data_IF_846854760788
#
_entry.id   IF_846854760788
#
_cell.length_a   1.000
_cell.length_b   1.000
_cell.length_c   1.000
_cell.angle_alpha   90.00
_cell.angle_beta   90.00
_cell.angle_gamma   90.00
#
_symmetry.space_group_name_H-M   'P 1'
#
loop_
_entity.id
_entity.type
_entity.pdbx_description
1 polymer ?
#
# COMPACT_ATOMS: atom_id res chain seq x y z
N UNK A 1 6.22 31.57 29.79
CA UNK A 1 5.26 31.99 28.72
C UNK A 1 4.74 30.38 28.75
N UNK A 2 3.59 30.15 29.17
CA UNK A 2 2.74 29.05 28.99
C UNK A 2 2.95 29.01 27.79
N UNK A 3 3.36 27.58 27.21
CA UNK A 3 3.22 27.16 25.79
C UNK A 3 1.93 26.47 25.42
N UNK A 4 1.07 27.23 24.99
CA UNK A 4 -0.74 26.70 24.80
C UNK A 4 -0.16 25.62 23.52
N UNK A 5 -1.11 24.80 23.98
CA UNK A 5 -1.49 23.09 23.65
C UNK A 5 -1.12 23.08 21.83
N UNK A 6 -0.79 22.54 21.28
CA UNK A 6 -0.54 22.28 19.82
C UNK A 6 -2.14 22.04 19.08
N UNK A 7 -2.88 21.47 19.95
CA UNK A 7 -4.72 20.73 19.81
C UNK A 7 -5.30 21.77 19.75
N UNK A 8 -4.70 22.93 20.16
CA UNK A 8 -5.95 24.58 20.12
C UNK A 8 -6.90 24.73 19.19
N UNK A 9 -8.50 24.77 19.18
CA UNK A 9 -9.33 25.37 18.56
C UNK A 9 -9.26 26.63 17.57
N UNK A 10 -8.43 26.79 16.74
CA UNK A 10 -8.22 28.29 16.24
C UNK A 10 -8.81 28.02 14.54
N UNK A 11 -9.24 29.33 14.43
CA UNK A 11 -9.88 29.31 13.11
C UNK A 11 -9.11 29.19 12.09
N UNK A 12 -9.57 28.26 11.13
CA UNK A 12 -8.71 27.55 9.87
C UNK A 12 -8.69 28.81 8.78
N UNK A 13 -7.27 28.53 8.33
CA UNK A 13 -7.01 29.80 7.00
C UNK A 13 -6.56 28.79 6.43
N UNK A 14 -6.67 28.40 4.59
CA UNK A 14 -6.05 27.51 3.71
C UNK A 14 -5.42 28.37 2.94
N UNK A 15 -4.64 27.84 2.73
CA UNK A 15 -3.13 28.30 1.85
C UNK A 15 -2.92 27.76 1.00
N UNK A 16 -2.32 27.95 -0.28
CA UNK A 16 -1.57 27.21 -1.45
C UNK A 16 -0.06 27.02 -0.61
N UNK A 17 0.28 25.99 -1.67
CA UNK A 17 1.99 25.86 -1.14
C UNK A 17 2.85 26.88 -1.52
N UNK A 18 2.47 27.54 -2.23
CA UNK A 18 3.38 28.49 -2.62
C UNK A 18 3.39 29.91 -1.99
N UNK A 19 1.72 29.98 -1.09
CA UNK A 19 1.80 31.08 -0.48
C UNK A 19 2.42 30.67 0.85
N UNK A 20 2.40 29.59 1.33
CA UNK A 20 3.24 28.63 2.39
C UNK A 20 4.47 28.96 2.35
N UNK A 21 5.30 28.45 1.26
CA UNK A 21 6.83 28.94 1.16
C UNK A 21 6.74 30.04 1.19
N UNK A 22 6.59 31.27 0.48
CA UNK A 22 6.78 32.47 0.73
C UNK A 22 6.50 33.01 1.66
N UNK A 23 5.39 32.93 2.42
CA UNK A 23 5.34 32.97 4.16
C UNK A 23 6.55 32.85 5.32
N UNK A 24 7.07 31.42 5.41
CA UNK A 24 7.99 30.87 5.69
C UNK A 24 9.22 31.36 5.13
N UNK A 25 9.21 31.75 3.73
CA UNK A 25 11.00 32.40 3.72
C UNK A 25 10.92 33.87 4.23
N UNK A 26 9.80 35.14 4.10
CA UNK A 26 9.54 36.10 4.71
C UNK A 26 9.71 36.37 6.14
N UNK A 27 9.41 34.93 6.92
CA UNK A 27 9.47 34.85 8.69
C UNK A 27 10.94 34.79 8.98
N UNK A 28 11.70 33.51 7.83
CA UNK A 28 12.88 33.35 8.14
C UNK A 28 13.99 34.21 8.36
N UNK A 29 14.49 34.71 9.72
CA UNK A 29 15.41 35.73 10.00
C UNK A 29 16.11 34.60 11.09
N UNK A 30 17.42 34.73 10.25
CA UNK A 30 18.32 33.43 11.03
C UNK A 30 18.28 33.85 12.85
N UNK A 31 18.11 35.28 13.23
CA UNK A 31 18.20 35.58 14.84
C UNK A 31 16.84 35.53 15.00
N UNK A 32 15.53 35.36 14.78
CA UNK A 32 14.67 35.18 15.30
C UNK A 32 13.51 34.82 14.31
N UNK A 33 13.80 33.11 14.71
CA UNK A 33 13.07 32.10 14.41
C UNK A 33 11.93 31.69 14.54
N UNK A 34 11.36 32.02 16.19
CA UNK A 34 10.26 31.90 16.73
C UNK A 34 8.67 31.72 15.87
N UNK A 35 8.95 32.92 14.73
CA UNK A 35 7.63 32.93 14.46
C UNK A 35 7.65 32.24 12.98
N UNK A 36 9.08 31.83 12.44
CA UNK A 36 8.95 30.94 11.62
C UNK A 36 8.66 29.31 11.95
N UNK A 37 8.86 28.63 13.12
CA UNK A 37 8.75 28.10 13.60
C UNK A 37 7.22 27.33 14.09
N UNK A 38 7.00 28.34 14.79
CA UNK A 38 5.30 28.27 14.72
C UNK A 38 4.57 28.23 13.45
N UNK A 39 4.87 28.78 12.54
CA UNK A 39 4.15 28.45 10.95
C UNK A 39 4.32 27.71 11.16
N UNK A 40 5.88 27.05 10.68
CA UNK A 40 6.15 25.85 9.65
C UNK A 40 6.01 24.38 10.29
N UNK A 41 6.23 24.52 11.90
CA UNK A 41 6.03 22.97 12.81
C UNK A 41 4.88 23.58 13.28
N UNK A 42 3.89 24.36 13.62
CA UNK A 42 3.05 24.24 14.29
C UNK A 42 1.82 24.42 13.29
N UNK A 43 1.80 25.61 12.44
CA UNK A 43 1.00 25.80 11.61
C UNK A 43 0.28 26.96 12.18
N UNK A 44 0.77 27.77 13.07
CA UNK A 44 0.60 28.98 13.04
C UNK A 44 0.20 30.03 12.99
N UNK A 45 0.04 31.40 12.27
CA UNK A 45 -0.47 32.33 11.59
C UNK A 45 -0.95 33.66 12.12
N UNK A 46 -0.59 34.54 12.75
CA UNK A 46 -1.30 35.95 12.87
C UNK A 46 -2.16 36.56 12.04
N UNK A 47 -3.23 36.43 11.90
CA UNK A 47 -3.90 36.90 10.63
C UNK A 47 -5.01 38.07 11.31
N UNK A 48 -5.14 39.04 10.87
CA UNK A 48 -6.34 40.14 11.91
C UNK A 48 -6.17 40.17 12.97
N UNK A 49 -5.10 40.43 13.81
CA UNK A 49 -4.70 40.25 15.19
C UNK A 49 -5.37 39.19 16.00
N UNK A 50 -5.73 37.80 15.51
CA UNK A 50 -5.75 37.14 16.04
C UNK A 50 -5.06 35.67 15.59
N UNK A 51 -5.01 34.53 16.47
CA UNK A 51 -3.56 33.58 15.78
C UNK A 51 -4.86 32.59 15.06
N UNK A 52 -4.54 31.91 13.80
CA UNK A 52 -5.19 31.37 12.99
C UNK A 52 -4.18 30.09 13.07
N UNK A 53 -5.14 28.48 12.66
CA UNK A 53 -4.46 27.77 11.89
C UNK A 53 -4.14 27.29 10.25
N UNK A 54 -3.12 27.44 10.27
CA UNK A 54 -3.07 27.28 8.84
C UNK A 54 -2.89 25.90 8.04
N UNK A 55 -3.68 25.81 7.28
CA UNK A 55 -3.69 24.54 6.17
C UNK A 55 -3.14 24.80 4.77
N UNK A 56 -2.11 24.03 4.60
CA UNK A 56 -1.82 23.78 3.05
C UNK A 56 -2.63 23.13 2.00
N UNK A 57 -3.17 23.19 1.23
CA UNK A 57 -3.42 22.73 0.10
C UNK A 57 -2.69 22.55 -0.87
N UNK A 58 -2.05 21.75 -0.99
CA UNK A 58 -0.67 21.55 -2.32
C UNK A 58 -1.47 22.07 -3.90
N UNK A 59 -2.30 21.67 -3.50
CA UNK A 59 -3.37 21.86 -5.14
C UNK A 59 -4.33 23.22 -5.99
N UNK A 60 -3.81 23.86 -4.44
CA UNK A 60 -4.73 25.43 -4.32
C UNK A 60 -3.76 26.36 -5.65
N UNK A 61 -4.58 26.91 -6.70
CA UNK A 61 -4.27 27.64 -7.84
C UNK A 61 -2.92 26.41 -8.62
N UNK A 62 -2.85 25.48 -8.72
CA UNK A 62 -2.65 24.20 -9.45
C UNK A 62 -3.49 24.06 -10.51
N UNK A 63 -3.55 24.01 -11.76
CA UNK A 63 -4.69 23.49 -12.69
C UNK A 63 -3.64 22.45 -12.95
N UNK A 64 -4.80 21.07 -13.17
CA UNK A 64 -4.29 19.60 -13.72
C UNK A 64 -3.51 19.92 -15.13
N UNK A 65 -3.00 19.09 -15.65
CA UNK A 65 -2.25 19.20 -16.86
C UNK A 65 -3.04 18.83 -17.51
N UNK A 66 -3.28 19.23 -19.44
CA UNK A 66 -4.54 18.86 -20.24
C UNK A 66 -4.13 17.44 -19.96
N UNK A 67 -5.53 16.27 -20.26
CA UNK A 67 -5.83 15.23 -20.37
C UNK A 67 -4.48 14.45 -21.42
N UNK A 68 -4.15 15.18 -22.44
CA UNK A 68 -3.28 15.25 -23.56
C UNK A 68 -1.70 14.75 -22.94
N UNK A 69 -1.24 15.16 -22.14
CA UNK A 69 -0.06 15.43 -21.40
C UNK A 69 -0.02 13.71 -20.78
N UNK A 70 -0.94 12.77 -19.93
CA UNK A 70 -0.75 12.25 -19.05
C UNK A 70 -1.92 10.89 -20.26
N UNK A 71 -1.67 9.70 -19.39
CA UNK A 71 -2.35 8.52 -19.76
C UNK A 71 -2.65 8.11 -18.26
N UNK A 72 -3.85 8.07 -18.21
CA UNK A 72 -4.56 7.40 -17.05
C UNK A 72 -4.97 5.84 -17.39
N UNK A 73 -4.42 5.24 -16.11
CA UNK A 73 -5.04 3.65 -16.03
C UNK A 73 -5.76 3.05 -14.63
N UNK A 74 -6.45 2.04 -14.73
CA UNK A 74 -7.07 2.20 -13.23
C UNK A 74 -6.96 0.43 -13.20
N UNK A 75 -6.19 0.26 -12.36
CA UNK A 75 -6.33 -1.24 -12.09
C UNK A 75 -7.16 -1.44 -10.08
N UNK A 76 -7.50 -3.05 -10.85
CA UNK A 76 -8.98 -3.03 -9.69
C UNK A 76 -7.85 -3.99 -8.33
N UNK A 77 -7.29 -3.23 -7.36
CA UNK A 77 -6.15 -3.73 -6.47
C UNK A 77 -7.03 -4.68 -5.65
N UNK A 78 -8.21 -4.57 -5.21
CA UNK A 78 -8.54 -5.59 -3.92
C UNK A 78 -9.82 -5.48 -3.98
N UNK A 79 -10.88 -6.39 -3.96
CA UNK A 79 -12.17 -6.92 -3.32
C UNK A 79 -12.64 -7.34 -2.00
N UNK A 80 -13.48 -6.51 -1.58
CA UNK A 80 -14.17 -6.78 -0.22
C UNK A 80 -15.10 -6.93 -0.08
N UNK A 81 -15.82 -8.20 0.45
CA UNK A 81 -17.27 -8.28 0.45
C UNK A 81 -17.95 -8.71 1.94
N UNK A 82 -18.57 -7.69 2.31
CA UNK A 82 -19.31 -8.38 4.26
C UNK A 82 -20.53 -9.05 3.66
N UNK A 83 -20.79 -9.82 3.96
CA UNK A 83 -22.32 -10.96 3.72
C UNK A 83 -22.17 -11.52 4.74
N UNK A 84 -23.87 -12.72 4.56
CA UNK A 84 -24.52 -13.60 5.15
C UNK A 84 -24.29 -15.07 5.04
N UNK A 85 -23.85 -14.68 3.64
CA UNK A 85 -23.66 -16.35 2.46
C UNK A 85 -22.49 -16.28 1.96
N UNK A 86 -22.14 -17.27 1.08
CA UNK A 86 -21.31 -17.71 0.65
C UNK A 86 -20.82 -18.01 -1.15
N UNK A 87 -20.80 -16.73 -1.50
CA UNK A 87 -21.25 -16.42 -2.82
C UNK A 87 -20.44 -16.85 -3.93
N UNK A 88 -20.31 -18.14 -3.86
CA UNK A 88 -19.15 -18.30 -4.85
C UNK A 88 -19.42 -19.84 -5.81
N UNK A 89 -19.15 -19.85 -7.33
CA UNK A 89 -19.28 -20.79 -7.90
C UNK A 89 -18.08 -21.59 -7.83
N UNK A 90 -17.15 -21.45 -7.66
CA UNK A 90 -16.01 -22.63 -7.38
C UNK A 90 -16.13 -22.87 -5.70
N UNK A 91 -15.19 -24.43 -5.60
CA UNK A 91 -15.32 -24.94 -4.79
C UNK A 91 -14.62 -23.95 -3.42
N UNK A 92 -14.10 -24.36 -2.35
CA UNK A 92 -14.00 -23.34 -1.25
C UNK A 92 -13.65 -24.44 -0.65
N UNK A 93 -11.74 -24.19 -0.46
CA UNK A 93 -10.72 -24.61 0.40
C UNK A 93 -11.25 -24.36 1.97
N UNK A 94 -11.72 -25.30 2.53
CA UNK A 94 -12.47 -25.04 4.38
C UNK A 94 -10.92 -25.45 4.78
N UNK A 95 -10.68 -24.68 5.99
CA UNK A 95 -10.24 -24.76 6.86
C UNK A 95 -10.28 -25.84 7.98
N UNK A 96 -10.08 -26.87 8.54
CA UNK A 96 -10.40 -27.08 9.65
C UNK A 96 -9.73 -27.03 10.99
N UNK A 97 -8.27 -25.96 10.40
CA UNK A 97 -7.46 -25.16 11.47
C UNK A 97 -7.16 -24.23 11.10
N UNK A 98 -7.72 -23.18 11.12
CA UNK A 98 -7.30 -22.13 10.76
C UNK A 98 -6.23 -21.30 11.31
N UNK A 99 -5.39 -20.76 10.21
CA UNK A 99 -3.87 -19.93 10.30
C UNK A 99 -4.36 -18.86 11.19
N UNK A 100 -3.44 -18.34 12.19
CA UNK A 100 -3.62 -17.36 12.88
C UNK A 100 -2.96 -16.19 11.73
N UNK A 101 -2.04 -16.17 10.99
CA UNK A 101 -1.42 -15.07 10.05
C UNK A 101 -2.56 -15.29 8.81
N UNK A 102 -3.51 -15.78 9.03
CA UNK A 102 -4.66 -16.33 7.32
C UNK A 102 -5.58 -15.20 8.67
N UNK A 103 -5.85 -14.56 9.70
CA UNK A 103 -6.68 -13.61 10.20
C UNK A 103 -6.33 -12.05 9.77
N UNK A 104 -7.43 -11.02 9.46
CA UNK A 104 -7.24 -9.99 9.49
C UNK A 104 -6.54 -9.42 11.03
N UNK A 105 -5.51 -8.93 10.92
CA UNK A 105 -4.46 -8.30 12.05
C UNK A 105 -4.36 -6.56 11.69
N UNK A 106 -4.35 -5.93 10.46
CA UNK A 106 -4.21 -5.08 9.59
C UNK A 106 -5.31 -4.33 9.78
N UNK A 107 -5.67 -2.75 9.37
CA UNK A 107 -6.46 -2.00 9.40
C UNK A 107 -6.64 -1.73 7.36
N UNK A 108 -7.89 -2.53 6.97
CA UNK A 108 -8.49 -2.07 5.68
C UNK A 108 -9.21 -1.32 5.45
N UNK A 109 -9.46 -0.19 7.00
CA UNK A 109 -10.22 1.18 6.42
C UNK A 109 -11.67 0.58 6.68
N UNK A 110 -12.10 -0.50 6.42
CA UNK A 110 -13.26 -1.02 6.32
C UNK A 110 -13.99 -0.63 8.18
N UNK A 111 -15.31 -0.46 8.60
CA UNK A 111 -15.99 -0.77 9.99
C UNK A 111 -16.95 -1.21 9.94
N UNK A 112 -17.29 -2.12 11.08
CA UNK A 112 -18.67 -2.23 11.24
C UNK A 112 -19.34 -1.68 12.38
N UNK A 113 -20.39 -1.36 12.16
CA UNK A 113 -20.87 -0.27 13.32
C UNK A 113 -21.18 -0.71 14.50
N UNK A 114 -21.35 0.03 15.31
CA UNK A 114 -21.83 -0.58 16.54
C UNK A 114 -22.83 -0.77 17.53
N UNK A 115 -24.01 0.07 16.87
CA UNK A 115 -25.34 -0.09 16.91
C UNK A 115 -26.02 -1.07 16.34
N UNK A 116 -25.71 -2.43 16.71
CA UNK A 116 -26.87 -3.74 16.56
C UNK A 116 -26.94 -4.09 18.30
N UNK A 117 -27.14 -3.54 19.00
CA UNK A 117 -27.79 -4.14 20.55
C UNK A 117 -28.84 -5.01 20.63
N UNK A 118 -28.80 -6.53 20.26
CA UNK A 118 -30.27 -7.37 20.21
C UNK A 118 -30.60 -7.14 18.42
N UNK A 119 -30.61 -8.23 17.50
CA UNK A 119 -31.48 -8.83 16.76
C UNK A 119 -31.92 -7.53 15.44
N UNK A 120 -32.13 -8.21 14.12
CA UNK A 120 -33.15 -7.63 13.29
C UNK A 120 -33.03 -6.08 12.67
N UNK A 121 -32.94 -6.99 10.78
CA UNK A 121 -33.58 -5.79 9.80
C UNK A 121 -32.38 -5.10 9.24
N UNK A 122 -31.55 -5.90 8.45
CA UNK A 122 -30.85 -5.24 7.76
C UNK A 122 -30.94 -4.20 6.27
N UNK A 123 -30.30 -2.63 6.91
CA UNK A 123 -30.34 -1.69 5.84
C UNK A 123 -29.16 -0.86 6.16
N UNK A 124 -27.79 -1.22 4.74
CA UNK A 124 -26.62 -0.65 5.44
C UNK A 124 -25.71 -1.00 6.55
N UNK A 125 -24.60 -1.71 6.03
CA UNK A 125 -23.93 -2.57 6.77
C UNK A 125 -22.47 -1.53 6.40
N UNK A 126 -22.32 -0.95 5.42
CA UNK A 126 -21.02 -0.39 4.58
C UNK A 126 -21.42 1.27 4.71
N UNK A 127 -20.87 1.57 5.81
CA UNK A 127 -20.94 3.46 6.46
C UNK A 127 -19.84 3.26 5.77
N UNK A 128 -19.22 3.77 4.91
CA UNK A 128 -18.60 4.66 3.85
C UNK A 128 -18.04 6.01 4.65
N UNK A 129 -16.63 6.13 5.50
CA UNK A 129 -16.80 7.25 6.31
C UNK A 129 -15.90 8.57 5.16
N UNK A 130 -16.84 8.92 4.43
CA UNK A 130 -16.30 10.32 3.72
C UNK A 130 -15.91 11.33 5.01
N UNK A 131 -15.21 11.70 5.47
CA UNK A 131 -14.39 12.40 6.01
C UNK A 131 -15.38 13.97 6.23
N UNK A 132 -16.01 14.39 5.20
CA UNK A 132 -16.48 15.52 5.39
C UNK A 132 -18.28 15.36 5.61
N UNK A 133 -19.41 14.16 5.85
CA UNK A 133 -20.77 14.50 6.05
C UNK A 133 -20.86 13.17 6.84
N UNK A 134 -21.95 13.44 8.14
CA UNK A 134 -21.96 12.70 9.41
C UNK A 134 -21.42 11.90 10.05
N UNK A 135 -21.96 13.00 11.53
CA UNK A 135 -21.79 12.65 12.95
C UNK A 135 -22.26 11.59 13.46
N UNK A 136 -21.96 10.93 14.44
CA UNK A 136 -22.36 9.34 15.46
C UNK A 136 -22.56 8.08 15.32
N UNK A 137 -21.91 7.51 14.28
CA UNK A 137 -22.23 6.17 14.36
C UNK A 137 -20.17 5.85 14.60
N UNK A 138 -19.91 5.26 15.53
CA UNK A 138 -18.73 4.44 16.04
C UNK A 138 -18.83 3.32 15.09
N UNK A 139 -17.91 3.16 14.39
CA UNK A 139 -17.52 1.61 13.36
C UNK A 139 -16.55 1.54 14.27
N UNK A 140 -16.81 0.24 14.51
CA UNK A 140 -15.33 -0.69 14.82
C UNK A 140 -14.20 -1.13 13.64
N UNK A 141 -13.61 -0.65 13.46
CA UNK A 141 -12.30 -0.99 12.57
C UNK A 141 -12.50 -2.87 12.56
N UNK A 142 -12.59 -3.72 11.07
CA UNK A 142 -12.62 -5.17 10.82
C UNK A 142 -11.40 -5.40 11.42
N UNK A 143 -10.26 -5.57 11.56
CA UNK A 143 -8.75 -6.06 12.13
C UNK A 143 -9.11 -6.00 13.64
N UNK A 144 -10.02 -5.40 14.39
CA UNK A 144 -10.37 -5.36 16.20
C UNK A 144 -11.12 -6.07 15.99
N UNK A 145 -12.22 -6.71 15.28
CA UNK A 145 -13.44 -7.45 15.87
C UNK A 145 -12.58 -9.15 15.56
N UNK A 146 -12.59 -9.94 16.60
CA UNK A 146 -12.25 -11.51 16.39
C UNK A 146 -12.62 -12.14 15.21
N UNK A 147 -11.70 -12.61 14.82
CA UNK A 147 -12.09 -13.60 13.27
C UNK A 147 -11.01 -14.76 13.01
N UNK A 148 -11.55 -15.42 12.24
CA UNK A 148 -10.41 -16.32 11.57
C UNK A 148 -10.67 -16.81 10.58
N UNK A 149 -9.87 -17.22 9.53
CA UNK A 149 -9.88 -17.97 8.10
C UNK A 149 -11.12 -18.68 8.20
N UNK A 150 -12.12 -18.82 7.37
CA UNK A 150 -13.10 -20.38 7.07
C UNK A 150 -12.06 -21.10 6.35
N UNK A 151 -11.99 -20.71 4.62
CA UNK A 151 -10.82 -20.95 3.79
C UNK A 151 -10.90 -20.10 2.44
N UNK A 152 -10.19 -20.79 1.70
CA UNK A 152 -10.01 -20.21 -0.03
C UNK A 152 -10.56 -20.35 -0.96
N UNK A 153 -11.14 -19.43 -1.97
CA UNK A 153 -11.37 -20.02 -3.25
C UNK A 153 -10.24 -19.44 -4.06
N UNK A 154 -9.53 -20.17 -4.86
CA UNK A 154 -9.15 -20.42 -5.98
C UNK A 154 -7.85 -19.71 -5.08
N UNK A 155 -6.64 -19.15 -6.17
CA UNK A 155 -5.46 -18.85 -5.18
C UNK A 155 -5.20 -17.28 -4.19
N UNK A 156 -6.23 -16.25 -4.59
CA UNK A 156 -5.83 -15.72 -4.51
C UNK A 156 -6.93 -14.66 -3.14
N UNK A 157 -8.14 -15.34 -3.23
CA UNK A 157 -9.09 -15.26 -2.06
C UNK A 157 -9.39 -16.08 -1.24
N UNK A 158 -9.97 -15.33 -0.16
CA UNK A 158 -9.64 -16.05 1.38
C UNK A 158 -11.28 -15.46 2.27
N UNK A 159 -11.90 -16.26 2.47
CA UNK A 159 -13.07 -15.91 3.18
C UNK A 159 -12.28 -16.24 4.89
N UNK A 160 -13.17 -14.89 5.43
CA UNK A 160 -13.29 -15.27 7.42
C UNK A 160 -14.51 -14.87 7.43
N UNK A 161 -14.26 -15.43 8.95
CA UNK A 161 -15.51 -15.58 9.80
C UNK A 161 -15.22 -14.46 10.95
N UNK A 162 -16.32 -13.37 11.28
CA UNK A 162 -16.30 -12.18 12.22
C UNK A 162 -17.30 -12.22 12.74
N UNK A 163 -16.45 -12.59 14.57
CA UNK A 163 -17.51 -12.71 15.64
C UNK A 163 -17.61 -11.29 16.67
N UNK A 164 -18.20 -10.44 15.95
CA UNK A 164 -18.91 -9.05 16.53
C UNK A 164 -18.80 -9.16 18.22
N UNK A 165 -19.54 -10.19 18.83
CA UNK A 165 -19.67 -9.99 20.22
C UNK A 165 -18.53 -10.71 21.06
N UNK A 166 -17.49 -11.17 20.66
CA UNK A 166 -16.31 -11.70 21.44
C UNK A 166 -15.65 -10.11 21.61
N UNK A 167 -15.72 -8.91 20.76
CA UNK A 167 -14.88 -7.50 20.56
C UNK A 167 -15.19 -7.17 22.40
N UNK A 168 -13.69 -7.31 22.71
CA UNK A 168 -13.83 -5.84 24.01
C UNK A 168 -12.62 -4.51 23.21
N UNK A 169 -13.02 -3.89 23.65
CA UNK A 169 -12.41 -2.61 23.24
C UNK A 169 -10.91 -2.65 24.68
N UNK A 170 -10.42 -2.46 23.39
CA UNK A 170 -8.43 -2.04 23.74
C UNK A 170 -8.33 -3.77 24.10
N UNK A 171 -8.77 -4.67 23.87
CA UNK A 171 -8.03 -6.28 24.23
C UNK A 171 -7.67 -6.68 22.53
N UNK A 172 -7.02 -7.68 22.31
CA UNK A 172 -6.54 -8.32 21.28
C UNK A 172 -7.64 -9.03 20.50
N UNK A 173 -7.87 -9.25 19.15
CA UNK A 173 -8.68 -9.66 18.41
C UNK A 173 -8.65 -11.59 18.51
N UNK A 174 -8.25 -12.31 19.58
CA UNK A 174 -7.66 -13.40 19.18
C UNK A 174 -8.77 -13.73 19.66
N UNK A 175 -8.80 -14.88 18.92
CA UNK A 175 -10.09 -16.21 20.01
C UNK A 175 -9.71 -16.80 20.89
N UNK A 176 -10.29 -17.04 21.82
CA UNK A 176 -9.58 -17.92 22.81
C UNK A 176 -9.62 -19.70 22.53
N UNK A 177 -9.19 -20.65 22.71
CA UNK A 177 -9.10 -21.49 22.28
C UNK A 177 -10.28 -22.46 22.56
N UNK A 178 -10.93 -22.24 23.64
CA UNK A 178 -12.39 -22.78 24.63
C UNK A 178 -13.44 -22.36 23.49
N UNK A 179 -13.28 -21.21 22.68
CA UNK A 179 -14.09 -21.00 21.71
C UNK A 179 -13.77 -21.40 20.48
N UNK A 180 -12.64 -21.44 20.39
CA UNK A 180 -11.85 -22.66 18.90
C UNK A 180 -12.58 -23.64 18.94
N UNK A 181 -12.78 -24.38 19.75
CA UNK A 181 -13.47 -25.69 19.98
C UNK A 181 -14.53 -25.59 19.50
N UNK A 182 -15.16 -24.86 20.82
CA UNK A 182 -16.94 -24.27 20.19
C UNK A 182 -17.52 -24.56 18.86
N UNK A 183 -16.55 -23.32 18.28
CA UNK A 183 -16.25 -23.15 16.89
C UNK A 183 -16.27 -24.20 15.53
N UNK A 184 -15.14 -25.44 15.96
CA UNK A 184 -14.79 -26.49 15.37
C UNK A 184 -16.12 -27.73 15.66
N UNK A 185 -16.50 -28.09 16.71
CA UNK A 185 -16.96 -28.99 17.08
C UNK A 185 -18.79 -29.40 17.05
N UNK A 186 -18.80 -27.72 17.91
CA UNK A 186 -20.63 -27.64 17.20
C UNK A 186 -20.97 -27.01 16.11
N UNK A 187 -19.91 -25.89 15.08
CA UNK A 187 -20.56 -25.43 14.21
C UNK A 187 -19.86 -26.08 12.86
N UNK A 188 -18.74 -25.97 13.07
CA UNK A 188 -18.22 -25.70 11.96
C UNK A 188 -18.34 -27.14 11.04
N UNK A 189 -17.84 -28.22 11.43
CA UNK A 189 -17.43 -29.77 11.42
C UNK A 189 -19.15 -30.38 11.29
N UNK A 190 -20.16 -29.96 12.47
CA UNK A 190 -21.36 -30.42 11.82
C UNK A 190 -22.18 -30.24 11.18
N UNK A 191 -21.77 -28.92 10.66
CA UNK A 191 -22.62 -28.18 9.51
C UNK A 191 -21.64 -28.69 8.00
N UNK A 192 -20.36 -28.97 8.24
CA UNK A 192 -19.96 -29.45 6.73
C UNK A 192 -20.37 -30.99 6.64
N UNK A 193 -20.39 -32.27 7.13
CA UNK A 193 -20.45 -33.36 7.41
C UNK A 193 -21.81 -33.67 7.23
N UNK A 194 -23.08 -32.59 7.76
CA UNK A 194 -24.23 -32.84 7.64
C UNK A 194 -25.29 -32.58 6.09
N UNK A 195 -24.28 -31.48 5.94
CA UNK A 195 -23.99 -30.96 3.92
C UNK A 195 -23.52 -32.27 3.19
N UNK A 196 -22.06 -32.52 3.62
CA UNK A 196 -21.91 -33.31 2.56
C UNK A 196 -20.92 -34.37 3.53
N UNK A 197 -21.87 -35.72 3.40
CA UNK A 197 -21.28 -36.63 4.46
C UNK A 197 -20.71 -38.08 3.76
N UNK A 198 -20.21 -37.24 2.88
CA UNK A 198 -19.80 -37.88 1.93
C UNK A 198 -18.28 -37.93 1.92
N UNK A 199 -17.26 -36.31 2.66
CA UNK A 199 -16.53 -36.28 2.77
C UNK A 199 -15.85 -36.33 4.38
N UNK A 200 -17.16 -36.80 5.39
CA UNK A 200 -16.99 -37.14 6.26
C UNK A 200 -15.65 -37.48 7.14
N UNK A 201 -15.23 -38.47 6.48
CA UNK A 201 -13.70 -39.20 7.30
C UNK A 201 -12.33 -37.89 6.74
N UNK A 202 -12.96 -37.34 6.11
CA UNK A 202 -11.44 -36.25 5.40
C UNK A 202 -11.41 -35.42 6.46
N UNK A 203 -12.55 -34.90 7.56
CA UNK A 203 -12.59 -34.30 8.67
C UNK A 203 -12.52 -34.77 9.94
N UNK A 204 -11.48 -34.05 10.85
CA UNK A 204 -11.09 -34.79 12.52
C UNK A 204 -12.09 -34.71 13.59
N UNK A 205 -11.94 -35.24 14.29
CA UNK A 205 -13.32 -35.41 14.77
C UNK A 205 -13.61 -34.60 16.05
N UNK A 206 -12.26 -34.12 16.79
CA UNK A 206 -12.57 -32.93 17.10
C UNK A 206 -11.60 -31.83 17.10
N UNK A 207 -10.98 -31.09 17.43
CA UNK A 207 -10.69 -30.01 17.46
C UNK A 207 -8.98 -30.44 17.59
N UNK A 208 -8.83 -30.93 18.98
CA UNK A 208 -7.82 -31.44 19.53
C UNK A 208 -7.18 -32.50 18.35
N UNK A 209 -8.05 -32.99 17.72
CA UNK A 209 -7.67 -34.54 16.97
C UNK A 209 -6.52 -33.33 15.10
N UNK A 210 -7.76 -32.20 15.08
CA UNK A 210 -7.10 -30.98 14.00
C UNK A 210 -5.80 -30.77 14.18
N UNK A 211 -5.91 -30.27 15.51
CA UNK A 211 -4.14 -29.76 15.99
C UNK A 211 -3.14 -30.84 16.37
N UNK A 212 -3.50 -31.62 16.51
CA UNK A 212 -2.46 -32.79 16.20
C UNK A 212 -2.00 -33.27 14.70
N UNK A 213 -2.94 -33.46 13.98
CA UNK A 213 -2.77 -33.35 12.55
C UNK A 213 -2.45 -32.72 12.24
N UNK A 214 -2.52 -31.29 12.18
CA UNK A 214 -1.72 -30.48 11.51
C UNK A 214 -0.69 -30.33 12.16
N UNK A 215 -0.20 -30.60 12.78
CA UNK A 215 1.49 -30.78 13.40
C UNK A 215 2.69 -31.36 13.43
N UNK A 216 3.74 -30.98 12.90
CA UNK A 216 4.96 -31.77 12.48
C UNK A 216 5.54 -32.56 14.05
N UNK A 217 6.40 -33.30 13.86
CA UNK A 217 6.77 -34.37 14.51
C UNK A 217 8.13 -32.94 15.75
N UNK A 218 8.37 -31.65 14.82
CA UNK A 218 9.32 -30.69 15.31
C UNK A 218 7.97 -29.46 16.41
N UNK A 219 6.90 -29.76 15.94
CA UNK A 219 5.79 -28.79 16.99
C UNK A 219 5.58 -27.52 15.68
N UNK A 220 6.07 -27.52 14.36
CA UNK A 220 5.61 -26.65 13.46
C UNK A 220 4.16 -26.62 13.03
N UNK A 221 3.31 -26.03 12.39
CA UNK A 221 1.78 -26.33 12.25
C UNK A 221 2.21 -26.05 10.66
N UNK A 222 1.06 -26.96 10.08
CA UNK A 222 1.25 -27.23 8.54
C UNK A 222 -0.58 -27.64 8.09
N UNK A 223 -0.82 -26.17 8.07
CA UNK A 223 -2.30 -26.06 7.63
C UNK A 223 -3.18 -26.91 6.70
N UNK A 224 -3.98 -27.90 6.65
CA UNK A 224 -4.46 -28.23 5.58
C UNK A 224 -5.74 -28.17 5.28
N UNK A 225 -6.21 -28.51 4.22
CA UNK A 225 -8.09 -27.70 3.88
C UNK A 225 -8.54 -29.10 3.16
N UNK A 226 -9.60 -28.77 3.42
CA UNK A 226 -10.90 -29.72 2.73
C UNK A 226 -11.74 -29.26 1.82
N UNK A 227 -12.04 -29.64 0.41
CA UNK A 227 -12.01 -29.04 -0.61
C UNK A 227 -14.30 -28.92 -0.40
N UNK A 228 -14.60 -28.05 -0.33
CA UNK A 228 -15.88 -28.08 -0.15
C UNK A 228 -16.87 -27.67 -1.62
N UNK A 229 -18.04 -28.59 -2.06
CA UNK A 229 -18.37 -28.19 -3.36
C UNK A 229 -19.42 -27.11 -2.92
N UNK A 230 -19.37 -26.71 -4.69
CA UNK A 230 -19.52 -25.26 -4.75
C UNK A 230 -20.79 -25.19 -4.77
N UNK A 231 -21.76 -25.93 -5.70
CA UNK A 231 -23.42 -26.60 -5.15
C UNK A 231 -23.64 -26.80 -4.13
N UNK A 232 -23.31 -26.59 -3.07
CA UNK A 232 -24.03 -26.62 -1.46
C UNK A 232 -23.39 -25.37 -1.14
N UNK A 233 -22.23 -24.50 -1.13
CA UNK A 233 -22.67 -22.89 -0.67
C UNK A 233 -23.18 -21.87 -0.42
N UNK A 234 -24.28 -22.48 -0.88
CA UNK A 234 -25.52 -21.42 -0.87
C UNK A 234 -26.47 -21.93 0.34
N UNK A 235 -25.85 -23.37 1.03
CA UNK A 235 -26.16 -23.87 2.35
C UNK A 235 -25.64 -23.76 3.13
N UNK A 236 -24.44 -23.71 3.39
CA UNK A 236 -23.29 -24.01 4.28
C UNK A 236 -23.21 -22.46 4.91
N UNK A 237 -23.05 -21.33 4.48
CA UNK A 237 -23.16 -20.28 4.49
C UNK A 237 -24.34 -19.85 5.69
N UNK A 238 -25.54 -20.18 5.40
CA UNK A 238 -26.80 -19.74 6.33
C UNK A 238 -26.52 -20.63 7.14
N UNK A 239 -26.08 -22.03 6.98
CA UNK A 239 -26.28 -23.26 7.93
C UNK A 239 -25.13 -23.02 9.58
N UNK A 240 -23.96 -22.43 8.77
CA UNK A 240 -22.81 -22.05 10.18
C UNK A 240 -23.16 -20.56 10.35
N UNK A 241 -24.02 -19.72 10.44
CA UNK A 241 -24.57 -18.74 10.65
C UNK A 241 -25.92 -19.12 11.89
N UNK A 242 -26.55 -20.24 11.63
CA UNK A 242 -27.68 -20.12 12.17
C UNK A 242 -27.09 -21.19 13.59
N UNK A 243 -26.30 -21.77 13.57
CA UNK A 243 -25.25 -22.77 14.62
C UNK A 243 -24.43 -21.78 15.16
N UNK A 244 -23.69 -20.69 14.31
CA UNK A 244 -23.34 -19.60 15.75
C UNK A 244 -24.32 -18.93 16.54
N UNK A 245 -25.36 -18.63 16.04
CA UNK A 245 -26.59 -17.97 16.69
C UNK A 245 -26.83 -19.07 17.96
N UNK A 246 -26.85 -19.84 17.74
CA UNK A 246 -27.08 -20.82 19.39
C UNK A 246 -25.96 -21.46 19.93
N UNK A 247 -24.38 -20.19 19.63
CA UNK A 247 -23.40 -20.69 20.89
C UNK A 247 -23.54 -18.86 21.39
N UNK A 248 -23.51 -19.27 22.81
CA UNK A 248 -23.02 -17.63 23.47
C UNK A 248 -21.74 -17.11 23.20
N UNK A 249 -21.93 -15.73 23.21
CA UNK A 249 -21.10 -15.19 22.19
C UNK A 249 -20.39 -15.48 21.02
N UNK A 250 -21.62 -16.14 19.96
CA UNK A 250 -20.87 -15.93 18.86
C UNK A 250 -22.54 -15.49 17.49
N UNK A 251 -23.12 -14.51 18.52
CA UNK A 251 -24.45 -14.06 18.08
C UNK A 251 -23.76 -12.62 17.05
N UNK A 252 -24.48 -12.36 16.33
CA UNK A 252 -24.11 -11.95 14.71
C UNK A 252 -23.16 -12.09 13.66
N UNK A 253 -22.39 -13.57 13.75
CA UNK A 253 -21.43 -13.61 12.96
C UNK A 253 -22.03 -13.04 11.18
N UNK A 254 -20.90 -12.94 10.81
CA UNK A 254 -21.14 -12.65 9.25
C UNK A 254 -19.40 -13.28 8.81
N UNK A 255 -19.47 -13.20 7.19
CA UNK A 255 -18.13 -13.49 6.66
C UNK A 255 -17.52 -11.97 5.69
N UNK A 256 -16.29 -12.12 5.63
CA UNK A 256 -15.88 -11.45 5.07
C UNK A 256 -14.83 -12.09 3.85
N UNK A 257 -15.09 -11.84 2.59
CA UNK A 257 -14.75 -12.02 1.36
C UNK A 257 -13.86 -11.26 1.07
N UNK A 258 -12.54 -11.63 1.18
CA UNK A 258 -11.18 -10.46 0.49
C UNK A 258 -10.53 -10.91 -0.59
N UNK A 259 -10.67 -10.60 -1.77
CA UNK A 259 -9.35 -10.61 -3.34
C UNK A 259 -8.54 -9.96 -2.75
N UNK A 260 -7.30 -10.59 -2.83
CA UNK A 260 -6.21 -9.13 -3.02
C UNK A 260 -5.25 -10.24 -3.75
N UNK A 261 -4.49 -8.93 -4.89
CA UNK A 261 -2.96 -9.57 -5.55
C UNK A 261 -3.72 -9.42 -6.90
N UNK A 262 -4.35 -8.64 -7.03
CA UNK A 262 -5.20 -8.47 -8.59
C UNK A 262 -4.33 -7.81 -9.32
N UNK A 263 -3.33 -6.67 -8.84
CA UNK A 263 -2.15 -5.94 -9.51
C UNK A 263 -2.03 -6.28 -10.26
N UNK A 264 -1.88 -6.07 -11.59
CA UNK A 264 -1.69 -6.05 -12.93
C UNK A 264 -2.48 -6.88 -14.03
N UNK A 265 -3.33 -7.12 -13.63
CA UNK A 265 -4.48 -8.46 -14.09
C UNK A 265 -5.82 -7.65 -14.67
N UNK A 266 -6.08 -6.60 -13.92
CA UNK A 266 -7.41 -5.49 -14.49
C UNK A 266 -7.00 -4.32 -15.09
N UNK A 267 -6.07 -3.94 -15.84
CA UNK A 267 -5.51 -2.90 -16.14
C UNK A 267 -6.66 -2.22 -17.77
N UNK A 268 -6.94 -1.02 -17.04
CA UNK A 268 -7.95 -0.57 -17.82
C UNK A 268 -7.88 0.74 -18.49
N UNK A 269 -8.72 1.61 -19.19
CA UNK A 269 -8.82 2.82 -19.77
C UNK A 269 -9.73 3.27 -18.35
N UNK A 270 -10.40 4.02 -18.06
CA UNK A 270 -11.18 4.38 -16.75
C UNK A 270 -11.91 5.21 -17.76
N UNK A 271 -12.13 5.47 -19.13
CA UNK A 271 -12.70 6.37 -19.95
C UNK A 271 -13.36 5.22 -20.64
N UNK A 272 -13.16 4.15 -20.94
CA UNK A 272 -13.86 3.45 -21.88
C UNK A 272 -14.72 1.69 -21.26
N UNK A 273 -15.83 2.12 -21.13
CA UNK A 273 -16.94 1.57 -20.83
C UNK A 273 -17.08 0.09 -20.39
N UNK A 274 -16.53 -0.18 -21.98
CA UNK A 274 -16.25 -1.52 -22.31
C UNK A 274 -15.20 -2.57 -21.73
N UNK A 275 -14.17 -1.34 -21.23
CA UNK A 275 -12.99 -2.34 -20.53
C UNK A 275 -13.22 -1.99 -19.10
N UNK A 276 -14.04 -1.01 -18.45
CA UNK A 276 -14.38 -1.38 -17.24
C UNK A 276 -15.19 -2.81 -16.65
N UNK A 277 -16.04 -2.81 -17.59
CA UNK A 277 -16.90 -3.94 -17.47
C UNK A 277 -16.11 -5.39 -17.20
N UNK A 278 -15.35 -5.57 -18.43
CA UNK A 278 -14.49 -6.71 -18.49
C UNK A 278 -13.73 -6.51 -17.46
N UNK A 279 -13.10 -5.63 -17.15
CA UNK A 279 -12.52 -5.29 -15.66
C UNK A 279 -12.63 -5.86 -14.52
N UNK A 280 -14.34 -5.42 -14.35
CA UNK A 280 -14.77 -6.09 -12.84
C UNK A 280 -15.79 -7.05 -13.19
N UNK A 281 -15.79 -7.94 -14.41
CA UNK A 281 -16.37 -9.33 -14.78
C UNK A 281 -15.36 -10.35 -14.26
N UNK A 282 -14.12 -9.96 -14.92
CA UNK A 282 -12.82 -10.81 -14.85
C UNK A 282 -12.26 -10.78 -12.93
N UNK A 283 -12.49 -9.85 -12.30
CA UNK A 283 -12.44 -9.63 -10.83
C UNK A 283 -13.54 -10.43 -10.38
N UNK A 284 -15.02 -10.72 -10.80
CA UNK A 284 -15.73 -10.79 -9.95
C UNK A 284 -16.34 -12.31 -10.77
N UNK A 285 -15.81 -13.31 -11.58
CA UNK A 285 -15.48 -14.31 -12.35
C UNK A 285 -16.37 -15.46 -11.45
N UNK A 286 -15.79 -15.66 -9.91
CA UNK A 286 -15.29 -16.80 -9.39
C UNK A 286 -16.66 -16.83 -8.47
N UNK A 287 -17.62 -15.28 -8.15
CA UNK A 287 -18.46 -15.21 -7.37
C UNK A 287 -19.96 -15.39 -8.32
N UNK A 288 -20.98 -15.87 -6.98
CA UNK A 288 -22.34 -16.12 -8.09
C UNK A 288 -23.09 -14.47 -7.96
N UNK A 289 -23.31 -14.01 -9.11
CA UNK A 289 -23.59 -12.44 -9.15
C UNK A 289 -25.03 -12.50 -8.89
N UNK A 290 -25.69 -13.25 -8.35
CA UNK A 290 -26.98 -13.91 -8.12
C UNK A 290 -27.52 -13.11 -6.55
N UNK A 291 -26.09 -14.01 -6.15
CA UNK A 291 -25.92 -13.45 -4.39
C UNK A 291 -25.14 -12.14 -3.81
N UNK A 292 -24.78 -11.96 -4.57
CA UNK A 292 -23.55 -10.06 -4.92
C UNK A 292 -24.68 -9.22 -5.01
N UNK A 293 -24.79 -8.36 -3.51
CA UNK A 293 -25.65 -7.14 -3.29
C UNK A 293 -24.27 -5.96 -3.44
N UNK A 294 -24.67 -5.14 -4.42
CA UNK A 294 -23.47 -4.00 -4.39
C UNK A 294 -23.43 -3.45 -3.51
N UNK A 295 -24.17 -3.25 -2.50
CA UNK A 295 -23.58 -2.07 -1.34
C UNK A 295 -23.14 -2.97 -0.09
N UNK A 296 -23.04 -3.90 -0.06
CA UNK A 296 -21.99 -5.14 0.69
C UNK A 296 -20.61 -4.98 0.42
N UNK A 297 -20.62 -4.85 -1.38
CA UNK A 297 -19.09 -4.94 -1.60
C UNK A 297 -18.37 -3.36 -1.88
N UNK A 298 -17.20 -3.67 -1.36
CA UNK A 298 -16.09 -2.25 -1.43
C UNK A 298 -14.98 -2.80 -2.88
N UNK A 299 -14.86 -2.16 -3.78
CA UNK A 299 -13.35 -2.39 -4.51
C UNK A 299 -12.61 -1.17 -4.31
N UNK A 300 -11.31 -1.67 -4.59
CA UNK A 300 -10.19 -0.82 -4.30
C UNK A 300 -9.75 -0.54 -5.57
N UNK A 301 -9.62 0.60 -6.38
CA UNK A 301 -8.96 0.69 -7.17
C UNK A 301 -8.23 2.09 -7.35
N UNK A 302 -6.80 1.09 -8.04
CA UNK A 302 -5.68 1.73 -8.14
C UNK A 302 -5.83 2.54 -9.30
N UNK A 303 -5.66 4.39 -9.27
CA UNK A 303 -5.34 5.12 -10.61
C UNK A 303 -4.06 5.20 -10.64
N UNK A 304 -3.24 5.17 -11.90
CA UNK A 304 -2.16 4.54 -12.09
C UNK A 304 -1.94 6.04 -13.41
N UNK A 305 -0.94 7.01 -13.28
CA UNK A 305 -1.13 8.16 -13.80
C UNK A 305 0.64 8.25 -14.68
N UNK A 306 0.11 7.81 -15.80
CA UNK A 306 1.58 8.27 -16.84
C UNK A 306 1.98 9.42 -16.93
N UNK A 307 2.42 10.40 -17.02
CA UNK A 307 2.88 11.48 -17.89
C UNK A 307 4.28 11.11 -18.21
N UNK A 308 3.96 11.58 -19.87
CA UNK A 308 5.39 11.71 -20.44
C UNK A 308 6.31 12.74 -20.07
N UNK A 309 7.69 11.75 -19.61
CA UNK A 309 8.64 13.17 -18.81
C UNK A 309 8.64 12.84 -17.30
N UNK A 310 8.29 12.17 -16.95
CA UNK A 310 8.90 11.91 -15.56
C UNK A 310 9.84 10.91 -15.91
N UNK A 311 10.14 10.03 -16.63
CA UNK A 311 11.88 9.35 -17.04
C UNK A 311 12.31 10.98 -17.66
N UNK A 312 11.73 11.87 -18.42
CA UNK A 312 12.55 12.97 -19.55
C UNK A 312 12.88 13.82 -17.96
N UNK A 313 12.94 13.44 -16.80
CA UNK A 313 13.99 14.32 -15.77
C UNK A 313 14.99 13.79 -16.15
N UNK A 314 15.22 12.56 -15.92
CA UNK A 314 16.92 12.10 -16.58
C UNK A 314 17.50 12.35 -17.80
N UNK A 315 16.57 12.57 -19.09
CA UNK A 315 16.84 12.95 -20.25
C UNK A 315 17.20 14.13 -20.83
N UNK A 316 16.67 15.34 -19.61
CA UNK A 316 17.30 16.70 -19.73
C UNK A 316 18.74 17.02 -18.82
N UNK A 317 19.20 17.86 -19.84
CA UNK A 317 20.66 18.55 -19.24
C UNK A 317 19.97 19.91 -18.41
N UNK A 318 18.60 20.38 -18.84
CA UNK A 318 18.47 21.55 -18.14
C UNK A 318 17.18 20.95 -16.82
N UNK A 319 18.38 21.32 -15.72
CA UNK A 319 17.86 20.83 -14.20
C UNK A 319 17.52 21.60 -13.46
N UNK A 320 17.18 22.87 -13.79
CA UNK A 320 16.22 24.46 -13.17
C UNK A 320 14.70 24.10 -12.37
N UNK A 321 13.69 22.81 -13.34
CA UNK A 321 12.81 22.94 -12.73
C UNK A 321 13.43 21.40 -11.29
N UNK A 322 14.22 21.50 -11.53
CA UNK A 322 14.97 20.05 -10.58
C UNK A 322 15.31 20.46 -9.05
N UNK A 323 16.20 21.07 -9.41
CA UNK A 323 17.69 22.11 -8.46
C UNK A 323 17.57 23.47 -8.60
N UNK A 324 17.79 23.90 -7.64
CA UNK A 324 18.22 25.78 -7.33
C UNK A 324 19.38 25.88 -7.56
N UNK A 325 20.57 25.10 -6.81
CA UNK A 325 22.12 24.68 -7.49
C UNK A 325 22.29 23.12 -7.23
N UNK A 326 23.30 22.98 -8.10
CA UNK A 326 24.13 21.54 -8.24
C UNK A 326 25.50 21.65 -8.33
N UNK A 327 26.25 20.38 -7.82
CA UNK A 327 27.73 19.96 -8.56
C UNK A 327 27.61 18.84 -9.65
N UNK A 328 28.30 19.28 -10.35
CA UNK A 328 27.86 18.11 -11.58
C UNK A 328 29.77 17.63 -12.17
N UNK A 329 29.74 16.50 -12.36
CA UNK A 329 30.68 16.15 -13.59
C UNK A 329 30.24 14.98 -14.24
N UNK A 330 30.81 15.47 -15.46
CA UNK A 330 30.99 14.61 -16.95
C UNK A 330 32.03 13.72 -16.11
N UNK A 331 31.00 12.38 -16.29
CA UNK A 331 32.06 10.71 -15.92
C UNK A 331 32.24 10.42 -16.96
N UNK A 332 33.31 9.85 -17.14
CA UNK A 332 33.76 8.94 -18.41
C UNK A 332 33.49 7.93 -18.55
N UNK A 333 33.08 6.94 -19.90
CA UNK A 333 32.43 5.72 -20.12
C UNK A 333 32.64 4.44 -19.29
N UNK A 334 34.06 4.42 -18.98
CA UNK A 334 34.33 3.46 -17.52
C UNK A 334 33.66 3.68 -16.38
N UNK A 335 33.72 4.65 -16.11
CA UNK A 335 33.41 5.46 -14.50
C UNK A 335 31.86 5.14 -14.96
N UNK A 336 30.92 5.57 -15.97
CA UNK A 336 29.98 5.44 -15.80
C UNK A 336 28.92 4.12 -15.78
N UNK A 337 30.08 3.36 -16.05
CA UNK A 337 29.85 1.55 -15.95
C UNK A 337 30.07 1.04 -14.64
N UNK A 338 31.14 1.03 -14.20
CA UNK A 338 32.00 0.63 -13.35
C UNK A 338 31.79 1.01 -12.00
N UNK A 339 31.79 2.12 -12.06
CA UNK A 339 31.17 3.00 -10.95
C UNK A 339 29.71 3.50 -10.59
N UNK A 340 29.35 4.24 -11.54
CA UNK A 340 27.52 4.55 -11.14
C UNK A 340 26.77 3.64 -11.39
N UNK A 341 26.78 2.85 -12.57
CA UNK A 341 25.93 2.14 -12.84
C UNK A 341 26.06 0.68 -11.77
N UNK A 342 27.35 0.21 -11.45
CA UNK A 342 27.32 -0.81 -10.69
C UNK A 342 26.98 -0.47 -9.18
N UNK A 343 26.95 0.80 -8.89
CA UNK A 343 26.02 1.17 -7.27
C UNK A 343 24.85 1.53 -7.49
N UNK A 344 24.21 1.32 -9.04
CA UNK A 344 22.51 1.58 -8.72
C UNK A 344 21.81 0.31 -9.03
N UNK A 345 22.92 -1.02 -9.68
CA UNK A 345 22.44 -1.82 -10.01
C UNK A 345 23.42 -2.72 -9.71
N UNK A 346 24.00 -3.19 -8.76
CA UNK A 346 25.17 -4.30 -8.59
C UNK A 346 25.07 -5.98 -8.86
N UNK A 347 26.19 -6.45 -9.36
CA UNK A 347 26.23 -7.23 -10.01
C UNK A 347 26.08 -8.53 -8.98
N UNK A 348 25.05 -10.11 -9.24
CA UNK A 348 25.10 -10.70 -8.65
C UNK A 348 26.47 -11.16 -7.47
N UNK A 349 26.07 -11.89 -5.92
CA UNK A 349 27.34 -11.31 -5.50
C UNK A 349 28.15 -10.24 -5.30
N UNK A 350 28.23 -9.07 -5.50
CA UNK A 350 28.88 -7.72 -5.23
C UNK A 350 28.61 -7.21 -4.47
N UNK A 351 29.54 -6.92 -3.83
CA UNK A 351 29.64 -5.89 -2.19
C UNK A 351 29.11 -5.83 -1.41
N UNK A 352 27.95 -5.57 -1.39
CA UNK A 352 27.10 -4.90 0.08
C UNK A 352 27.84 -4.31 0.63
N UNK A 353 27.78 -2.92 0.78
CA UNK A 353 28.49 -1.89 1.79
C UNK A 353 27.77 -1.66 3.20
N UNK A 354 28.35 -2.31 4.09
CA UNK A 354 27.73 -2.53 5.31
C UNK A 354 26.75 -1.33 6.09
N UNK A 355 26.80 0.03 5.25
CA UNK A 355 26.19 1.00 5.86
C UNK A 355 25.66 1.98 4.21
N UNK A 356 24.54 1.17 4.05
CA UNK A 356 24.28 1.87 2.73
C UNK A 356 23.44 3.34 3.55
N UNK A 357 23.30 4.20 2.79
CA UNK A 357 21.92 5.63 2.60
C UNK A 357 21.31 5.51 1.92
N UNK A 358 19.93 5.84 1.75
CA UNK A 358 19.27 5.80 0.35
C UNK A 358 19.10 4.73 -0.45
N UNK A 359 19.97 3.78 -0.37
CA UNK A 359 19.43 2.31 -1.34
C UNK A 359 18.43 1.68 -0.88
N UNK A 360 18.49 0.68 0.90
CA UNK A 360 17.84 0.56 1.23
C UNK A 360 16.23 0.64 1.33
N UNK A 361 15.96 2.14 1.39
CA UNK A 361 14.84 2.44 1.50
C UNK A 361 14.08 2.94 -0.10
N UNK A 362 14.85 2.50 -0.98
CA UNK A 362 14.57 2.27 -2.22
C UNK A 362 13.68 1.56 -3.03
N UNK A 363 12.58 1.33 -3.36
CA UNK A 363 11.70 -0.04 -3.72
C UNK A 363 12.69 -0.69 -4.58
N UNK A 364 12.68 -0.15 -5.91
CA UNK A 364 13.53 -0.53 -6.86
C UNK A 364 15.31 -1.11 -6.34
N UNK A 365 15.94 -0.37 -5.46
CA UNK A 365 16.64 -1.43 -5.00
C UNK A 365 16.86 -2.56 -4.37
N UNK A 366 15.60 -2.68 -3.22
CA UNK A 366 15.42 -4.53 -2.97
C UNK A 366 14.71 -4.84 -3.76
N UNK A 367 14.23 -4.63 -4.81
CA UNK A 367 13.18 -5.80 -6.06
C UNK A 367 14.59 -5.98 -6.42
N UNK A 368 15.87 -5.16 -7.01
CA UNK A 368 16.88 -5.99 -7.72
C UNK A 368 17.72 -6.26 -7.12
N UNK A 369 17.82 -6.54 -5.78
CA UNK A 369 18.55 -7.45 -4.95
C UNK A 369 18.05 -8.83 -4.60
N UNK A 370 16.55 -8.95 -4.87
CA UNK A 370 15.47 -9.82 -4.27
C UNK A 370 15.19 -10.47 -5.99
N UNK A 371 15.84 -9.67 -6.85
CA UNK A 371 16.23 -10.30 -8.39
C UNK A 371 17.13 -10.86 -8.19
N UNK A 372 18.25 -10.43 -8.23
CA UNK A 372 19.50 -11.28 -8.29
C UNK A 372 19.70 -12.40 -7.22
N UNK A 373 19.29 -12.36 -6.31
CA UNK A 373 19.76 -13.53 -4.97
C UNK A 373 18.74 -14.46 -6.27
N UNK A 374 17.67 -14.19 -6.76
CA UNK A 374 17.01 -15.45 -7.13
C UNK A 374 17.22 -16.50 -8.32
N UNK A 375 18.01 -15.34 -9.66
CA UNK A 375 18.66 -15.63 -10.65
C UNK A 375 19.94 -16.93 -10.34
N UNK A 376 20.13 -17.76 -11.57
CA UNK A 376 21.68 -18.10 -11.12
C UNK A 376 22.46 -17.05 -12.31
N UNK A 377 23.84 -17.38 -12.16
CA UNK A 377 24.83 -16.20 -12.70
C UNK A 377 24.81 -15.55 -14.18
N UNK A 378 24.58 -16.45 -15.11
CA UNK A 378 24.53 -16.28 -16.50
C UNK A 378 22.98 -15.31 -16.55
N UNK A 379 21.99 -15.62 -16.13
CA UNK A 379 21.11 -15.15 -16.32
C UNK A 379 20.78 -13.65 -15.42
N UNK A 380 21.70 -13.37 -14.16
CA UNK A 380 21.84 -12.17 -13.72
C UNK A 380 22.26 -11.38 -14.87
N UNK A 381 23.49 -11.88 -15.20
CA UNK A 381 24.52 -11.05 -16.46
C UNK A 381 23.74 -10.39 -17.51
N UNK A 382 23.00 -11.53 -18.04
CA UNK A 382 21.90 -11.22 -19.32
C UNK A 382 20.82 -9.88 -18.82
N UNK A 383 20.40 -9.69 -17.60
CA UNK A 383 19.47 -8.99 -17.06
C UNK A 383 20.13 -7.42 -16.45
N UNK A 384 21.14 -7.61 -16.19
CA UNK A 384 22.24 -7.00 -15.90
C UNK A 384 22.54 -6.06 -16.90
N UNK A 385 22.77 -6.63 -18.14
CA UNK A 385 23.81 -6.34 -19.70
C UNK A 385 22.47 -5.15 -19.93
N UNK A 386 20.87 -5.61 -20.45
CA UNK A 386 19.98 -5.15 -20.67
C UNK A 386 19.42 -4.30 -19.87
N UNK A 387 19.90 -4.02 -18.47
CA UNK A 387 19.60 -2.55 -17.48
C UNK A 387 20.82 -1.46 -18.00
N UNK A 388 21.73 -2.32 -17.84
CA UNK A 388 22.85 -1.22 -18.61
C UNK A 388 22.52 -0.63 -19.53
N UNK A 389 21.89 -1.10 -20.66
CA UNK A 389 21.35 -0.78 -22.26
C UNK A 389 20.58 0.35 -21.92
N UNK A 390 19.47 -0.18 -20.94
CA UNK A 390 18.86 1.31 -20.67
C UNK A 390 19.17 2.76 -20.19
N UNK A 391 20.48 1.92 -18.50
CA UNK A 391 20.73 2.92 -18.12
C UNK A 391 21.96 4.02 -19.19
N UNK A 392 22.22 3.28 -20.10
CA UNK A 392 22.95 4.19 -21.32
C UNK A 392 22.51 5.46 -21.79
N UNK A 393 20.83 5.26 -21.72
CA UNK A 393 20.15 6.40 -21.96
C UNK A 393 19.91 7.56 -21.23
N UNK A 394 20.09 7.37 -19.99
CA UNK A 394 19.83 8.52 -18.72
C UNK A 394 21.18 9.44 -19.52
N UNK A 395 20.49 10.87 -19.14
CA UNK A 395 21.52 11.79 -19.30
C UNK A 395 22.34 12.43 -18.20
N UNK A 396 21.93 12.02 -17.07
CA UNK A 396 21.95 12.10 -15.51
C UNK A 396 21.52 11.18 -14.57
N UNK A 397 22.34 11.35 -13.86
CA UNK A 397 22.01 10.42 -12.16
C UNK A 397 22.87 11.20 -11.13
N UNK A 398 22.15 11.15 -10.37
CA UNK A 398 22.89 11.33 -8.82
C UNK A 398 23.90 10.62 -8.61
N UNK A 399 25.08 11.57 -8.04
CA UNK A 399 26.33 10.71 -8.44
C UNK A 399 26.46 9.99 -7.08
N UNK A 400 26.78 8.56 -7.44
CA UNK A 400 26.50 7.87 -6.05
C UNK A 400 28.13 8.00 -5.16
N UNK A 401 28.04 8.11 -4.33
CA UNK A 401 29.59 7.49 -3.47
C UNK A 401 29.17 6.28 -2.96
N UNK A 402 30.04 5.61 -2.18
CA UNK A 402 30.42 4.32 -1.72
C UNK A 402 28.83 3.65 -1.02
N UNK A 403 28.60 4.88 0.05
CA UNK A 403 27.80 4.52 1.08
C UNK A 403 26.56 5.20 0.97
N UNK A 404 26.08 5.76 -0.19
CA UNK A 404 24.92 7.02 -0.57
C UNK A 404 24.47 6.90 -2.01
N UNK A 405 23.43 7.28 -2.27
CA UNK A 405 22.58 7.40 -3.40
C UNK A 405 23.35 8.95 -3.70
N UNK A 406 22.69 9.75 -2.93
CA UNK A 406 22.48 11.36 -2.69
C UNK A 406 24.35 11.63 -1.92
N UNK A 407 24.59 12.85 -2.51
CA UNK A 407 25.87 13.08 -1.86
C UNK A 407 25.40 14.74 -1.65
N UNK A 408 26.03 15.91 -0.71
CA UNK A 408 25.59 17.27 -1.05
C UNK A 408 26.78 17.72 -0.26
N UNK A 409 27.70 16.83 -0.20
CA UNK A 409 29.52 17.53 0.61
C UNK A 409 29.99 18.48 -0.40
N UNK A 410 30.55 19.72 0.02
CA UNK A 410 31.25 20.27 -0.94
C UNK A 410 32.52 19.05 -1.97
N UNK A 411 32.26 19.66 -3.45
CA UNK A 411 32.99 18.86 -4.13
C UNK A 411 34.54 19.49 -4.03
N UNK A 412 35.51 18.90 -4.58
CA UNK A 412 36.79 18.70 -4.64
C UNK A 412 37.33 19.26 -6.14
N UNK A 413 38.43 19.06 -6.33
CA UNK A 413 38.53 19.57 -7.71
C UNK A 413 37.64 18.82 -8.73
N UNK A 414 37.44 18.98 -10.19
CA UNK A 414 36.88 18.17 -11.03
C UNK A 414 35.01 18.08 -10.83
N UNK A 415 34.69 18.59 -10.01
CA UNK A 415 33.00 19.46 -9.76
C UNK A 415 32.81 21.19 -10.26
N UNK A 416 32.01 21.05 -10.67
CA UNK A 416 31.36 21.92 -11.57
C UNK A 416 30.42 22.78 -11.07
N UNK A 417 30.33 23.59 -10.43
CA UNK A 417 28.66 24.34 -9.63
C UNK A 417 28.11 25.30 -10.80
N UNK A 418 26.51 24.45 -10.20
CA UNK A 418 25.59 25.43 -11.26
C UNK A 418 24.78 26.00 -10.01
N UNK A 419 24.40 27.37 -9.72
CA UNK A 419 25.11 28.63 -10.75
C UNK A 419 26.54 28.63 -10.71
N UNK A 420 27.34 29.44 -11.33
CA UNK A 420 28.82 29.84 -11.00
C UNK A 420 29.06 30.03 -9.91
N UNK A 421 29.86 29.71 -8.64
CA UNK A 421 29.82 30.38 -7.81
C UNK A 421 31.13 29.41 -6.49
N UNK A 422 31.11 29.81 -5.33
CA UNK A 422 31.70 28.74 -4.49
C UNK A 422 31.53 27.39 -4.36
N UNK A 423 32.11 26.59 -4.12
CA UNK A 423 31.55 25.27 -4.04
C UNK A 423 30.62 25.37 -2.47
N UNK A 424 29.42 25.14 -2.41
CA UNK A 424 28.35 24.85 -0.87
C UNK A 424 27.98 23.41 -1.40
N UNK A 425 27.36 23.05 -0.12
CA UNK A 425 26.72 22.00 0.13
C UNK A 425 25.22 22.07 -0.64
N UNK A 426 25.26 21.20 -1.99
CA UNK A 426 24.40 20.52 -2.63
C UNK A 426 24.32 19.54 -3.30
N UNK A 427 23.19 18.88 -4.28
CA UNK A 427 23.43 17.92 -4.37
C UNK A 427 24.34 17.37 -5.93
N UNK A 428 25.27 16.47 -6.10
CA UNK A 428 26.45 15.91 -7.07
C UNK A 428 25.74 14.88 -8.11
N UNK A 429 25.94 15.38 -9.51
CA UNK A 429 25.35 15.14 -10.42
C UNK A 429 26.55 14.52 -10.93
N UNK A 430 26.26 13.12 -11.55
CA UNK A 430 26.93 12.43 -12.75
C UNK A 430 26.30 12.41 -13.83
N UNK A 431 27.08 12.90 -14.94
CA UNK A 431 26.65 13.79 -16.13
C UNK A 431 27.28 12.38 -17.02
N UNK A 432 26.22 11.80 -17.98
CA UNK A 432 26.84 11.04 -19.06
C UNK A 432 27.36 11.68 -20.08
N UNK A 433 28.63 10.47 -20.71
CA UNK A 433 29.55 11.46 -21.16
C UNK A 433 28.82 11.31 -22.82
N UNK A 434 27.90 10.06 -23.06
CA UNK A 434 27.50 10.17 -24.53
C UNK A 434 26.35 10.97 -25.06
N UNK A 435 26.08 12.04 -24.03
CA UNK A 435 25.39 13.52 -24.28
C UNK A 435 25.88 14.96 -23.90
N UNK A 436 26.78 14.72 -24.05
CA UNK A 436 27.69 15.79 -24.39
C UNK A 436 28.49 16.49 -25.67
N UNK A 437 27.65 15.95 -26.98
CA UNK A 437 28.32 16.03 -27.93
C UNK A 437 27.55 17.07 -29.22
N UNK A 438 28.03 18.35 -29.27
CA UNK A 438 27.45 19.29 -29.88
C UNK A 438 26.12 19.77 -29.23
N UNK A 439 26.28 21.44 -29.11
CA UNK A 439 25.49 22.10 -28.49
C UNK A 439 24.56 21.85 -27.31
N UNK A 440 24.58 20.99 -26.56
CA UNK A 440 23.97 20.33 -25.29
C UNK A 440 24.92 21.00 -24.09
N UNK A 441 24.36 21.81 -23.07
CA UNK A 441 25.16 22.57 -22.02
C UNK A 441 24.34 22.40 -21.03
N UNK A 442 24.98 21.80 -19.97
CA UNK A 442 23.96 21.65 -18.14
C UNK A 442 24.07 23.07 -17.70
N UNK A 443 22.49 23.11 -18.08
CA UNK A 443 21.94 24.55 -17.60
C UNK A 443 21.26 24.94 -15.90
N UNK A 444 21.08 25.60 -15.69
CA UNK A 444 20.03 26.23 -14.79
C UNK A 444 19.62 27.03 -15.35
N UNK A 445 18.61 27.54 -15.37
CA UNK A 445 18.14 28.93 -15.53
C UNK A 445 18.44 30.04 -15.18
N UNK A 446 19.16 31.13 -15.05
CA UNK A 446 19.60 31.90 -14.34
C UNK A 446 18.22 32.85 -14.01
N UNK A 447 17.29 32.52 -13.07
CA UNK A 447 16.45 33.88 -12.89
C UNK A 447 17.46 34.92 -12.71
N UNK A 448 16.98 35.80 -13.16
CA UNK A 448 17.58 37.82 -12.95
C UNK A 448 16.02 37.69 -11.91
N UNK A 449 16.69 38.19 -10.52
CA UNK A 449 15.84 38.56 -9.50
C UNK A 449 14.58 39.36 -10.12
#
# INVERSE_FOLDING_TARGET
MQLESPDEDLPAIQVSLNEFVSAAEQMFIPDQLDNFLRFVLAGRLQYHNKLARIFINARQGASAPPMSQYQLYRDIDSVIGITRDLPFQLPLAIFPLASFRDALTEDNHLKCPLSCPKVCGFSSYVQYFDKHTFKDVIGIPLHRIPNMALGKADRRHITRIFFPQLYRQGQSPAIPPETMTVIYEKCLRPAVVGLNPVDRSRWPITYSTAMNLYRDQKGKFHFGTVDFPSNLLDKLGPKLLEMFQMQDGLHGTFFVHELRGTKGASHHDPSNAGARHAALNAVFHLFDMSLVRPEDWVVDIGLEIQHEGHIDIFHSLDLHCIFSQIQYRIIDDADWHNLVFERYFPPKGGPVANALQHFPSASYYRQWQTLMDGLDKDHAEIIQNHHLQWFHQLYWVPHPESDRMWSTRKGGKGWIMLPPGEPRHCPRIAINPRFIGKDMTVALVVGTP
#
